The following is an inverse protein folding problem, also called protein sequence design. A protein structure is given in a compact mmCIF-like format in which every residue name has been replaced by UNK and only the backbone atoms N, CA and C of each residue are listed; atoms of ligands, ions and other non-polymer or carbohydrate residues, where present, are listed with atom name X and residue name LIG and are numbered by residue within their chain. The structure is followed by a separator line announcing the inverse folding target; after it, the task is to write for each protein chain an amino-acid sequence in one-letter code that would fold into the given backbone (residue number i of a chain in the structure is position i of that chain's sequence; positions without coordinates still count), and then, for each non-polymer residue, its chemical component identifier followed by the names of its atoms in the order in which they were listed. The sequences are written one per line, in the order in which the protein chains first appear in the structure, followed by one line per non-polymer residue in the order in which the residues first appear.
data_IF_387093021413
#
_entry.id   IF_387093021413
#
_cell.length_a   1.000
_cell.length_b   1.000
_cell.length_c   1.000
_cell.angle_alpha   90.00
_cell.angle_beta   90.00
_cell.angle_gamma   90.00
#
_symmetry.space_group_name_H-M   'P 1'
#
loop_
_entity.id
_entity.type
_entity.pdbx_description
1 polymer ?
#
# COMPACT_ATOMS: atom_id res chain seq x y z
N UNK A 1 -24.33 -50.91 -38.38
CA UNK A 1 -24.47 -49.64 -39.18
C UNK A 1 -25.07 -48.37 -39.00
N UNK A 2 -25.86 -48.64 -37.90
CA UNK A 2 -26.22 -47.49 -36.80
C UNK A 2 -25.83 -47.01 -35.64
N UNK A 3 -25.19 -47.82 -34.65
CA UNK A 3 -24.66 -47.46 -33.58
C UNK A 3 -23.40 -46.49 -33.69
N UNK A 4 -22.27 -46.86 -35.01
CA UNK A 4 -21.18 -46.17 -34.90
C UNK A 4 -21.39 -44.85 -35.43
N UNK A 5 -22.60 -44.18 -36.00
CA UNK A 5 -23.17 -42.72 -36.28
C UNK A 5 -23.08 -42.01 -34.89
N UNK A 6 -24.19 -42.78 -33.97
CA UNK A 6 -24.70 -42.15 -32.84
C UNK A 6 -23.43 -41.76 -31.56
N UNK A 7 -22.78 -42.27 -31.97
CA UNK A 7 -21.62 -42.30 -30.63
C UNK A 7 -20.67 -41.00 -31.86
N UNK A 8 -20.34 -40.69 -32.70
CA UNK A 8 -19.83 -39.80 -33.48
C UNK A 8 -20.80 -38.28 -33.21
N UNK A 9 -21.79 -38.24 -33.15
CA UNK A 9 -22.45 -37.31 -32.96
C UNK A 9 -22.95 -36.95 -31.57
N UNK A 10 -21.85 -38.04 -30.33
CA UNK A 10 -22.40 -37.66 -28.97
C UNK A 10 -20.81 -37.09 -28.95
N UNK A 11 -19.52 -37.55 -29.41
CA UNK A 11 -18.55 -36.62 -29.35
C UNK A 11 -18.76 -35.17 -29.86
N UNK A 12 -19.27 -34.99 -30.87
CA UNK A 12 -19.44 -33.59 -31.51
C UNK A 12 -19.75 -32.55 -30.44
N UNK A 13 -21.07 -32.99 -29.96
CA UNK A 13 -21.80 -32.19 -29.33
C UNK A 13 -21.21 -32.03 -27.67
N UNK A 14 -20.76 -33.09 -27.27
CA UNK A 14 -19.86 -32.69 -26.01
C UNK A 14 -18.25 -31.81 -26.14
N UNK A 15 -18.42 -31.75 -27.47
CA UNK A 15 -16.92 -30.96 -27.78
C UNK A 15 -17.08 -29.42 -28.05
N UNK A 16 -18.70 -29.33 -28.62
CA UNK A 16 -18.99 -28.11 -28.51
C UNK A 16 -19.59 -27.48 -27.16
N UNK A 17 -19.86 -28.39 -26.48
CA UNK A 17 -20.37 -27.72 -25.02
C UNK A 17 -19.14 -27.17 -24.08
N UNK A 18 -17.71 -27.98 -24.54
CA UNK A 18 -16.64 -27.17 -24.44
C UNK A 18 -15.86 -26.26 -24.42
N UNK A 19 -16.23 -25.62 -25.26
CA UNK A 19 -15.48 -24.83 -25.90
C UNK A 19 -16.13 -23.16 -25.72
N UNK A 20 -16.97 -22.93 -25.44
CA UNK A 20 -17.48 -21.91 -24.14
C UNK A 20 -16.60 -21.44 -23.12
N UNK A 21 -15.32 -21.23 -23.30
CA UNK A 21 -14.62 -20.45 -22.20
C UNK A 21 -14.89 -19.45 -22.66
N UNK A 22 -15.74 -18.71 -21.95
CA UNK A 22 -15.68 -16.95 -21.89
C UNK A 22 -14.40 -16.65 -21.82
N UNK A 23 -14.09 -15.57 -23.28
CA UNK A 23 -12.99 -15.11 -23.14
C UNK A 23 -13.49 -13.74 -22.13
N UNK A 24 -12.84 -14.00 -21.02
CA UNK A 24 -12.45 -12.71 -19.75
C UNK A 24 -11.80 -12.12 -20.43
N UNK A 25 -12.29 -10.78 -20.99
CA UNK A 25 -11.90 -9.10 -21.31
C UNK A 25 -10.75 -9.26 -20.10
N UNK A 26 -9.50 -9.55 -20.46
CA UNK A 26 -8.48 -8.21 -18.93
C UNK A 26 -8.97 -6.88 -19.60
N UNK A 27 -10.16 -6.63 -18.94
CA UNK A 27 -9.83 -5.03 -18.85
C UNK A 27 -8.32 -4.41 -18.39
N UNK A 28 -8.01 -3.93 -20.07
CA UNK A 28 -6.60 -3.18 -19.18
C UNK A 28 -7.01 -1.52 -18.60
N UNK A 29 -6.77 -2.52 -17.10
CA UNK A 29 -6.55 -0.52 -16.36
C UNK A 29 -6.63 0.32 -16.90
N UNK A 30 -7.41 1.50 -17.42
CA UNK A 30 -7.22 2.84 -17.77
C UNK A 30 -6.01 3.95 -16.72
N UNK A 31 -4.82 4.26 -17.64
CA UNK A 31 -3.74 4.26 -16.68
C UNK A 31 -4.44 5.35 -15.67
N UNK A 32 -3.84 5.54 -14.57
CA UNK A 32 -4.72 6.62 -13.24
C UNK A 32 -4.04 7.55 -13.18
N UNK A 33 -4.38 8.71 -14.01
CA UNK A 33 -4.34 10.12 -13.68
C UNK A 33 -4.41 10.44 -12.49
N UNK A 34 -3.06 10.91 -11.68
CA UNK A 34 -3.46 11.61 -10.32
C UNK A 34 -3.27 13.26 -10.87
N UNK A 35 -4.25 13.62 -10.70
CA UNK A 35 -4.71 15.14 -11.00
C UNK A 35 -4.52 15.98 -9.58
N UNK A 36 -4.77 15.34 -8.20
CA UNK A 36 -3.83 16.18 -7.00
C UNK A 36 -2.74 16.09 -6.69
N UNK A 37 -2.21 16.71 -5.82
CA UNK A 37 -0.73 16.75 -5.43
C UNK A 37 -0.88 15.07 -4.30
N UNK A 38 0.19 14.30 -4.44
CA UNK A 38 0.24 13.41 -3.68
C UNK A 38 1.42 13.23 -2.98
N UNK A 39 1.10 13.33 -1.26
CA UNK A 39 2.13 13.05 -0.18
C UNK A 39 2.43 11.68 0.20
N UNK A 40 3.37 11.35 0.96
CA UNK A 40 3.44 10.17 1.99
C UNK A 40 3.90 10.94 3.18
N UNK A 41 3.00 10.43 4.23
CA UNK A 41 2.75 11.10 5.54
C UNK A 41 3.54 9.69 6.80
N UNK A 42 4.61 10.18 7.48
CA UNK A 42 5.65 9.60 8.53
C UNK A 42 5.15 9.68 9.43
N UNK A 43 4.54 8.81 10.48
CA UNK A 43 3.76 9.20 11.73
C UNK A 43 5.27 8.73 12.59
N UNK A 44 5.97 9.47 13.82
CA UNK A 44 6.66 8.73 14.38
C UNK A 44 6.40 8.75 16.02
N UNK A 45 6.70 7.64 16.72
CA UNK A 45 6.12 7.71 18.01
C UNK A 45 7.32 8.36 18.82
N UNK A 46 6.63 9.54 19.52
CA UNK A 46 7.58 10.25 20.11
C UNK A 46 7.65 10.41 21.69
N UNK A 47 6.91 9.06 22.47
CA UNK A 47 6.83 8.28 23.20
C UNK A 47 7.98 7.64 23.95
N UNK A 48 8.93 7.24 22.21
CA UNK A 48 10.02 6.70 22.25
C UNK A 48 11.65 7.24 22.32
N UNK A 49 11.08 8.84 22.51
CA UNK A 49 12.55 9.70 22.72
C UNK A 49 13.71 9.84 21.96
N UNK A 50 13.43 9.37 20.66
CA UNK A 50 14.55 9.17 19.74
C UNK A 50 15.43 10.58 19.40
N UNK A 51 16.01 10.12 19.36
CA UNK A 51 17.21 11.39 18.83
C UNK A 51 17.08 11.44 17.21
N UNK A 52 17.55 12.95 17.33
CA UNK A 52 16.75 13.57 15.35
C UNK A 52 17.77 12.74 14.32
N UNK A 53 18.91 11.97 14.98
CA UNK A 53 19.59 11.19 13.73
C UNK A 53 18.71 10.13 13.78
N UNK A 54 18.54 9.54 15.08
CA UNK A 54 17.51 8.11 14.96
C UNK A 54 16.57 8.43 14.10
N UNK A 55 15.84 9.16 15.00
CA UNK A 55 14.32 9.50 13.92
C UNK A 55 14.45 10.02 12.05
N UNK A 56 15.38 10.42 11.64
CA UNK A 56 15.48 10.47 10.42
C UNK A 56 15.69 9.46 9.79
N UNK A 57 17.00 8.63 10.19
CA UNK A 57 16.86 6.80 9.85
C UNK A 57 15.83 6.10 9.61
N UNK A 58 15.40 6.34 10.49
CA UNK A 58 13.78 5.36 10.80
C UNK A 58 12.65 6.27 9.50
N UNK A 59 12.59 6.66 9.18
CA UNK A 59 11.92 7.22 8.63
C UNK A 59 12.35 7.39 7.03
N UNK A 60 13.66 6.92 7.23
CA UNK A 60 13.98 6.85 5.77
C UNK A 60 13.63 5.19 5.28
N UNK A 61 13.94 4.73 6.66
CA UNK A 61 13.66 2.99 6.59
C UNK A 61 12.09 2.85 6.32
N UNK A 62 11.30 3.59 6.79
CA UNK A 62 9.86 3.62 6.13
C UNK A 62 9.42 4.23 5.30
N UNK A 63 9.92 5.11 4.59
CA UNK A 63 9.93 5.81 3.12
C UNK A 63 10.10 4.42 1.68
N UNK A 64 11.50 3.92 2.55
CA UNK A 64 12.27 2.49 1.55
C UNK A 64 10.99 1.36 1.49
N UNK A 65 10.78 1.00 2.39
CA UNK A 65 9.96 0.48 2.93
C UNK A 65 8.33 0.42 2.38
N UNK A 66 7.65 1.09 2.55
CA UNK A 66 6.26 1.55 1.66
C UNK A 66 6.29 1.74 -0.13
N UNK A 67 7.67 2.65 -0.57
CA UNK A 67 7.97 2.84 -1.70
C UNK A 67 8.26 1.42 -2.49
N UNK A 68 9.23 0.27 -1.81
CA UNK A 68 9.33 -1.31 -2.39
C UNK A 68 8.38 -1.84 -2.53
N UNK A 69 7.42 -1.76 -1.62
CA UNK A 69 5.75 -2.61 -1.50
C UNK A 69 5.15 -1.68 -2.89
N UNK A 70 5.25 -0.64 -3.04
CA UNK A 70 4.09 0.02 -4.27
C UNK A 70 5.07 -0.17 -5.75
N UNK A 71 5.79 -0.42 -5.90
CA UNK A 71 6.53 -0.30 -7.11
C UNK A 71 6.85 -1.47 -7.69
N UNK A 72 5.97 -2.48 -7.13
CA UNK A 72 5.21 -3.76 -7.26
C UNK A 72 3.54 -3.80 -7.01
N UNK A 73 3.06 -3.07 -6.50
CA UNK A 73 1.52 -2.90 -6.46
C UNK A 73 0.91 -1.77 -6.86
N UNK A 74 1.16 -0.57 -7.10
CA UNK A 74 0.71 0.53 -7.62
C UNK A 74 2.06 1.54 -8.50
N UNK A 75 2.82 0.89 -9.34
CA UNK A 75 3.38 2.01 -9.93
C UNK A 75 2.97 3.16 -10.31
N UNK A 76 1.77 3.06 -11.50
CA UNK A 76 1.28 4.46 -11.57
C UNK A 76 1.38 5.52 -10.57
N UNK A 77 1.21 4.67 -9.48
CA UNK A 77 0.92 6.07 -8.24
C UNK A 77 2.24 6.44 -7.69
N UNK A 78 3.20 5.58 -7.52
CA UNK A 78 4.78 5.66 -7.69
C UNK A 78 4.54 7.26 -8.35
N UNK A 79 4.87 6.70 -9.29
CA UNK A 79 5.67 7.87 -10.57
C UNK A 79 4.72 8.86 -10.66
N UNK A 80 3.53 8.76 -10.09
CA UNK A 80 2.97 10.32 -10.04
C UNK A 80 3.36 11.26 -8.81
N UNK A 81 3.35 10.30 -7.60
CA UNK A 81 4.64 10.78 -6.34
C UNK A 81 5.57 11.38 -6.84
N UNK A 82 6.45 10.75 -7.61
CA UNK A 82 7.74 11.18 -7.84
C UNK A 82 8.10 12.42 -8.49
N UNK A 83 7.04 12.41 -10.01
CA UNK A 83 6.85 13.67 -10.69
C UNK A 83 6.45 14.57 -9.66
N UNK A 84 5.62 14.52 -8.70
CA UNK A 84 5.72 15.43 -7.58
C UNK A 84 6.60 15.69 -6.66
N UNK A 85 8.01 15.68 -6.87
CA UNK A 85 9.33 15.63 -6.45
C UNK A 85 9.18 14.77 -4.98
N UNK A 86 8.43 13.96 -4.69
CA UNK A 86 8.79 13.18 -3.86
C UNK A 86 8.24 13.98 -2.25
N UNK A 87 7.43 14.27 -2.35
CA UNK A 87 6.51 14.98 -1.07
C UNK A 87 6.47 14.29 -0.33
N UNK A 88 7.06 14.22 0.84
CA UNK A 88 6.73 13.74 2.76
C UNK A 88 6.37 14.34 3.72
N UNK A 89 5.48 14.14 4.10
CA UNK A 89 5.57 14.97 5.70
C UNK A 89 5.35 14.69 7.26
N UNK A 90 6.13 15.10 8.18
CA UNK A 90 7.04 14.17 9.18
C UNK A 90 5.74 14.52 10.42
N UNK A 91 4.85 13.74 10.89
CA UNK A 91 3.65 14.02 11.87
C UNK A 91 4.54 13.27 13.34
N UNK A 92 3.86 13.39 14.86
CA UNK A 92 4.02 12.87 16.02
C UNK A 92 2.43 12.00 15.98
N UNK A 93 2.97 11.12 16.98
CA UNK A 93 1.87 10.45 17.42
C UNK A 93 2.36 9.90 19.16
N UNK A 94 1.59 9.83 20.44
CA UNK A 94 1.89 9.72 21.45
C UNK A 94 2.32 8.48 21.92
N UNK A 95 2.20 7.22 21.35
CA UNK A 95 2.25 6.14 21.70
C UNK A 95 1.77 4.77 20.63
N UNK A 96 2.63 3.77 20.44
CA UNK A 96 2.26 2.34 19.58
C UNK A 96 0.68 2.38 19.41
N UNK A 97 -0.38 2.65 20.47
CA UNK A 97 -1.85 2.21 20.48
C UNK A 97 -2.02 3.49 19.59
N UNK A 98 -1.45 4.68 19.19
CA UNK A 98 -2.00 5.38 18.23
C UNK A 98 -1.83 5.53 17.27
N UNK A 99 -0.23 4.85 16.60
CA UNK A 99 0.11 4.37 15.47
C UNK A 99 -0.68 3.50 14.81
N UNK A 100 -0.87 2.38 15.56
CA UNK A 100 -1.62 0.86 14.98
C UNK A 100 -3.55 1.14 14.76
N UNK A 101 -3.75 2.54 15.50
CA UNK A 101 -5.41 3.24 15.53
C UNK A 101 -5.11 4.03 14.06
N UNK A 102 -3.93 4.35 13.77
CA UNK A 102 -3.78 5.15 12.37
C UNK A 102 -3.55 4.28 11.22
N UNK A 103 -2.77 3.09 11.13
CA UNK A 103 -2.82 2.19 10.28
C UNK A 103 -3.92 1.30 9.99
N UNK A 104 -4.65 0.95 10.87
CA UNK A 104 -5.78 0.57 10.84
C UNK A 104 -6.81 1.26 10.44
N UNK A 105 -7.39 2.91 10.80
CA UNK A 105 -7.98 3.29 9.42
C UNK A 105 -7.57 3.88 8.29
N UNK A 106 -5.97 3.96 8.09
CA UNK A 106 -5.62 3.76 6.25
C UNK A 106 -6.18 2.37 5.73
N UNK A 107 -5.88 1.20 6.71
CA UNK A 107 -6.22 0.14 5.66
C UNK A 107 -7.61 -0.16 5.68
N UNK A 108 -8.54 0.42 6.29
CA UNK A 108 -9.79 0.88 5.79
C UNK A 108 -10.47 1.53 5.26
N UNK A 109 -9.54 1.97 4.78
CA UNK A 109 -9.67 3.54 3.49
C UNK A 109 -8.55 2.74 2.63
N UNK A 110 -8.43 1.87 2.55
CA UNK A 110 -7.33 1.09 1.21
C UNK A 110 -5.96 1.85 0.97
N UNK A 111 -5.66 2.41 1.86
CA UNK A 111 -4.19 3.08 1.96
C UNK A 111 -3.62 2.30 2.17
N UNK A 112 -2.08 1.85 1.58
CA UNK A 112 -1.14 1.66 1.77
C UNK A 112 -0.15 2.29 2.51
N UNK A 113 0.44 1.17 3.76
CA UNK A 113 1.83 1.85 4.73
C UNK A 113 2.42 0.80 5.35
N UNK A 114 3.60 1.07 5.68
CA UNK A 114 4.35 0.38 5.81
C UNK A 114 4.50 1.21 7.49
N UNK A 115 4.98 -0.17 8.67
CA UNK A 115 5.52 -0.06 9.71
C UNK A 115 6.83 -0.16 10.23
N UNK A 116 8.00 0.63 10.26
CA UNK A 116 9.22 0.05 10.72
C UNK A 116 9.43 -0.64 12.15
N UNK A 117 10.16 -1.45 12.43
CA UNK A 117 10.26 -2.09 13.36
C UNK A 117 11.60 -1.93 13.69
N UNK A 118 12.07 -1.38 14.83
CA UNK A 118 13.79 -1.30 15.07
C UNK A 118 14.32 -3.05 15.76
N UNK A 119 15.77 -2.63 15.23
CA UNK A 119 16.46 -4.04 15.57
C UNK A 119 16.43 -4.11 16.41
N UNK A 120 16.73 -3.50 17.26
CA UNK A 120 17.06 -3.68 19.33
C UNK A 120 18.82 -3.30 18.98
N UNK A 121 19.64 -2.37 17.46
CA UNK A 121 20.63 -2.04 18.27
C UNK A 121 20.58 -0.51 18.47
N UNK A 122 20.37 -0.24 19.65
CA UNK A 122 19.88 1.21 20.34
C UNK A 122 19.07 1.05 21.39
N UNK A 123 19.12 2.34 22.49
CA UNK A 123 18.43 2.06 23.35
C UNK A 123 16.90 1.97 23.65
N UNK A 124 16.46 1.45 22.40
CA UNK A 124 14.89 1.08 22.33
C UNK A 124 14.80 -0.38 22.38
N UNK A 125 13.57 -0.76 23.02
CA UNK A 125 13.99 -2.02 23.24
C UNK A 125 13.67 -2.86 21.64
N UNK A 126 13.85 -3.94 21.83
CA UNK A 126 14.33 -4.78 20.72
C UNK A 126 12.65 -5.02 19.68
N UNK A 127 12.72 -4.66 18.47
CA UNK A 127 11.15 -5.44 17.85
C UNK A 127 10.21 -3.88 18.16
N UNK A 128 10.28 -2.55 18.88
CA UNK A 128 9.66 -1.76 19.06
C UNK A 128 9.22 -0.57 17.87
N UNK A 129 7.74 -0.50 17.15
CA UNK A 129 7.39 -0.02 16.28
C UNK A 129 7.58 1.52 16.44
N UNK A 130 8.59 1.93 15.17
CA UNK A 130 9.24 3.50 15.11
C UNK A 130 8.39 4.38 14.57
N UNK A 131 8.17 3.93 13.11
CA UNK A 131 7.52 4.82 12.43
C UNK A 131 6.74 4.01 11.56
N UNK A 132 5.38 4.84 11.23
CA UNK A 132 4.45 4.38 10.44
C UNK A 132 4.68 5.47 9.00
N UNK A 133 4.64 4.51 8.04
CA UNK A 133 4.60 5.55 6.54
C UNK A 133 3.15 4.90 5.95
N UNK A 134 2.54 6.04 5.62
CA UNK A 134 1.10 6.31 4.93
C UNK A 134 1.16 6.87 3.07
N UNK A 135 0.49 5.95 2.07
CA UNK A 135 0.38 6.95 1.21
C UNK A 135 1.47 6.09 0.42
N UNK A 136 1.82 6.99 -0.69
CA UNK A 136 1.84 8.30 -1.40
C UNK A 136 -0.01 8.32 -1.70
N UNK A 137 -0.71 9.51 -0.72
CA UNK A 137 -2.24 9.88 -0.98
C UNK A 137 -2.49 11.11 -1.15
N UNK A 138 -3.20 11.83 -1.73
CA UNK A 138 -3.60 13.05 -2.00
C UNK A 138 -4.34 13.84 -0.87
N UNK A 139 -4.76 14.83 -0.33
CA UNK A 139 -4.96 15.81 0.76
C UNK A 139 -6.33 14.77 1.90
N UNK A 140 -7.66 14.79 0.43
CA UNK A 140 -8.70 14.23 0.66
C UNK A 140 -8.51 13.10 1.46
N UNK A 141 -7.52 11.69 0.72
CA UNK A 141 -7.65 10.64 0.97
C UNK A 141 -6.87 10.36 2.66
N UNK A 142 -5.93 11.02 3.11
CA UNK A 142 -5.15 11.38 4.16
C UNK A 142 -6.05 12.21 5.12
N UNK A 143 -7.08 12.93 5.06
CA UNK A 143 -7.85 14.03 5.77
C UNK A 143 -7.84 13.04 7.03
N UNK A 144 -8.81 12.45 7.25
CA UNK A 144 -9.69 11.65 8.55
C UNK A 144 -8.23 10.15 9.23
N UNK A 145 -7.57 10.16 8.47
CA UNK A 145 -6.32 9.67 8.60
C UNK A 145 -5.42 9.96 9.46
N UNK A 146 -4.85 11.38 9.31
CA UNK A 146 -3.88 11.85 9.76
C UNK A 146 -4.13 13.65 10.14
N UNK A 147 -4.96 14.14 10.15
CA UNK A 147 -5.56 15.65 10.38
C UNK A 147 -5.16 16.05 11.73
N UNK A 148 -5.62 14.90 12.61
CA UNK A 148 -5.39 15.56 13.94
C UNK A 148 -4.22 15.18 14.42
N UNK A 149 -3.15 14.91 13.49
CA UNK A 149 -1.72 14.36 14.22
C UNK A 149 -0.98 15.84 14.17
N UNK A 150 -0.01 16.54 14.85
CA UNK A 150 1.00 17.62 14.78
C UNK A 150 1.96 17.23 13.79
N UNK A 151 3.02 18.22 13.59
CA UNK A 151 4.57 18.58 12.66
C UNK A 151 4.82 17.78 14.32
N UNK A 152 5.87 16.60 13.76
CA UNK A 152 7.01 16.33 14.25
C UNK A 152 7.94 17.79 15.12
#
# INVERSE_FOLDING_TARGET
MFELLGLVILFLSLGFLFQRRSKSQTLIPRPQTFTSELKMVMVVRHDLKMGTGKIAAQCCHACLGLYKSLLKKDLPRIQAWEKGYYKKIVLKCPSEEEMLKIAETASKKNLDYYIVRDAGLTQIAPGSKTVLSIGPATEDELKDVTSHLKLL
#
